data_IF_533843101992
#
_entry.id   IF_533843101992
#
_cell.length_a   1.000
_cell.length_b   1.000
_cell.length_c   1.000
_cell.angle_alpha   90.00
_cell.angle_beta   90.00
_cell.angle_gamma   90.00
#
_symmetry.space_group_name_H-M   'P 1'
#
loop_
_entity.id
_entity.type
_entity.pdbx_description
1 polymer ?
#
# COMPACT_ATOMS: atom_id res chain seq x y z
N UNK A 1 10.59 -16.44 -14.38
CA UNK A 1 10.29 -15.44 -12.63
C UNK A 1 8.88 -15.48 -13.11
N UNK A 2 8.72 -15.81 -11.41
CA UNK A 2 7.24 -15.14 -10.84
C UNK A 2 6.75 -13.66 -11.37
N UNK A 3 6.59 -13.12 -12.59
CA UNK A 3 6.45 -12.09 -12.02
C UNK A 3 4.95 -11.42 -11.77
N UNK A 4 4.59 -10.46 -11.40
CA UNK A 4 3.18 -9.81 -10.58
C UNK A 4 3.16 -8.66 -10.93
N UNK A 5 1.82 -8.14 -11.34
CA UNK A 5 1.77 -6.87 -11.30
C UNK A 5 0.45 -6.31 -10.36
N UNK A 6 0.69 -5.42 -9.88
CA UNK A 6 0.02 -4.97 -8.16
C UNK A 6 -0.28 -3.59 -8.32
N UNK A 7 -1.40 -3.16 -8.27
CA UNK A 7 -2.50 -1.73 -8.30
C UNK A 7 -2.55 -1.91 -6.56
N UNK A 8 -2.64 -0.88 -6.17
CA UNK A 8 -2.99 -0.51 -4.91
C UNK A 8 -3.24 0.76 -4.51
N UNK A 9 -4.41 0.89 -3.92
CA UNK A 9 -5.14 2.38 -3.77
C UNK A 9 -5.63 2.49 -2.13
N UNK A 10 -5.76 3.60 -1.81
CA UNK A 10 -6.49 4.10 -0.48
C UNK A 10 -6.80 4.83 -0.25
N UNK A 11 -8.21 5.06 0.50
CA UNK A 11 -9.56 5.84 0.47
C UNK A 11 -9.96 6.15 1.94
N UNK A 12 -10.39 7.32 2.46
CA UNK A 12 -10.85 7.92 2.94
C UNK A 12 -11.93 8.84 3.62
N UNK A 13 -12.87 8.64 4.47
CA UNK A 13 -14.50 9.14 4.46
C UNK A 13 -14.00 10.52 5.37
N UNK A 14 -13.24 11.46 5.02
CA UNK A 14 -12.95 12.12 5.98
C UNK A 14 -11.55 12.04 6.77
N UNK A 15 -10.77 12.58 7.26
CA UNK A 15 -9.45 12.40 7.77
C UNK A 15 -8.66 12.73 9.10
N UNK A 16 -9.03 12.14 10.21
CA UNK A 16 -9.08 11.26 10.19
C UNK A 16 -10.97 10.66 10.16
N UNK A 17 -11.16 9.81 9.76
CA UNK A 17 -12.81 8.64 9.45
C UNK A 17 -12.67 7.27 8.81
N UNK A 18 -13.61 6.91 8.23
CA UNK A 18 -13.29 5.45 8.00
C UNK A 18 -13.10 5.41 6.64
N UNK A 19 -12.13 4.60 6.41
CA UNK A 19 -11.16 4.05 5.75
C UNK A 19 -11.54 2.68 4.87
N UNK A 20 -11.11 2.88 3.64
CA UNK A 20 -10.77 1.32 3.19
C UNK A 20 -9.70 1.57 2.26
N UNK A 21 -8.61 0.29 1.97
CA UNK A 21 -7.49 -0.39 1.49
C UNK A 21 -8.09 -1.10 0.00
N UNK A 22 -7.66 -0.96 -0.98
CA UNK A 22 -7.50 -1.70 -2.27
C UNK A 22 -6.68 -2.22 -2.60
N UNK A 23 -7.15 -3.56 -3.63
CA UNK A 23 -5.65 -4.20 -4.15
C UNK A 23 -5.72 -5.07 -5.34
N UNK A 24 -5.54 -5.15 -6.50
CA UNK A 24 -5.84 -5.87 -7.79
C UNK A 24 -4.54 -6.56 -7.97
N UNK A 25 -3.77 -7.77 -7.90
CA UNK A 25 -3.44 -8.14 -8.04
C UNK A 25 -3.23 -8.96 -9.72
N UNK A 26 -2.50 -9.09 -10.43
CA UNK A 26 -2.69 -9.82 -12.24
C UNK A 26 -1.20 -10.59 -12.47
N UNK A 27 -1.56 -11.78 -12.29
CA UNK A 27 -0.59 -12.83 -12.75
C UNK A 27 -0.60 -12.75 -14.11
N UNK A 28 1.05 -13.65 -14.75
CA UNK A 28 1.11 -13.52 -16.07
C UNK A 28 0.44 -14.14 -17.27
N UNK A 29 -0.39 -15.12 -16.91
CA UNK A 29 -1.41 -16.05 -17.14
C UNK A 29 -2.49 -15.38 -17.45
N UNK A 30 -2.37 -14.27 -16.38
CA UNK A 30 -4.20 -13.03 -17.09
C UNK A 30 -5.10 -13.61 -15.35
N UNK A 31 -4.54 -14.76 -14.14
CA UNK A 31 -5.08 -15.27 -13.73
C UNK A 31 -5.46 -13.36 -12.67
N UNK A 32 -6.37 -13.02 -12.23
CA UNK A 32 -6.55 -11.78 -11.50
C UNK A 32 -6.97 -12.14 -9.69
N UNK A 33 -6.35 -11.06 -9.12
CA UNK A 33 -6.90 -11.69 -7.37
C UNK A 33 -7.18 -9.75 -6.93
N UNK A 34 -8.32 -10.06 -6.05
CA UNK A 34 -8.57 -8.51 -5.66
C UNK A 34 -8.48 -8.89 -3.98
N UNK A 35 -8.18 -7.95 -3.11
CA UNK A 35 -8.42 -7.50 -2.07
C UNK A 35 -8.97 -6.54 -1.41
N UNK A 36 -9.53 -5.94 -0.23
CA UNK A 36 -9.72 -5.23 0.41
C UNK A 36 -10.28 -5.40 2.01
N UNK A 37 -10.30 -4.10 2.41
CA UNK A 37 -10.54 -4.05 3.87
C UNK A 37 -11.08 -2.54 4.07
N UNK A 38 -11.28 -2.67 5.87
CA UNK A 38 -11.01 -1.25 6.02
C UNK A 38 -11.27 -0.86 7.67
N UNK A 39 -11.01 0.03 8.02
CA UNK A 39 -11.20 0.79 9.10
C UNK A 39 -12.33 1.90 9.45
N UNK A 40 -12.60 2.19 10.97
CA UNK A 40 -13.73 2.94 11.08
C UNK A 40 -12.88 4.36 11.28
N UNK A 41 -11.71 4.19 12.34
CA UNK A 41 -11.07 5.37 12.68
C UNK A 41 -9.88 5.34 11.81
N UNK A 42 -9.31 6.14 10.89
CA UNK A 42 -8.21 6.30 10.04
C UNK A 42 -8.05 7.11 9.53
N UNK A 43 -7.06 7.18 8.15
CA UNK A 43 -6.41 8.02 7.46
C UNK A 43 -6.35 7.68 6.27
N UNK A 44 -6.28 8.64 5.11
CA UNK A 44 -5.99 7.92 4.01
C UNK A 44 -4.66 7.79 3.75
N UNK A 45 -3.50 8.25 4.54
CA UNK A 45 -2.03 7.79 3.87
C UNK A 45 -1.92 6.57 4.80
N UNK A 46 -2.91 6.22 6.05
CA UNK A 46 -2.85 4.42 6.56
C UNK A 46 -3.72 3.59 5.22
N UNK A 47 -4.45 3.91 4.73
CA UNK A 47 -5.14 3.47 3.85
C UNK A 47 -4.50 2.42 2.48
N UNK A 48 -3.65 3.63 2.27
CA UNK A 48 -2.71 3.95 0.87
C UNK A 48 -1.38 2.69 1.35
N UNK A 49 -0.78 2.94 2.31
CA UNK A 49 0.27 1.96 3.19
C UNK A 49 0.09 0.29 3.49
N UNK A 50 -1.41 0.30 3.82
CA UNK A 50 -1.78 -0.77 4.30
C UNK A 50 -2.43 -1.66 2.47
N UNK A 51 -2.68 -0.97 1.85
CA UNK A 51 -2.76 -1.57 0.20
C UNK A 51 -1.60 -2.06 -0.23
N UNK A 52 -0.55 -1.32 0.07
CA UNK A 52 0.81 -2.14 -0.70
C UNK A 52 0.89 -3.10 0.72
N UNK A 53 1.00 -2.96 2.14
CA UNK A 53 1.53 -4.33 3.05
C UNK A 53 0.78 -5.22 2.79
N UNK A 54 -0.39 -5.04 2.36
CA UNK A 54 -1.36 -6.81 2.06
C UNK A 54 -1.12 -6.89 1.03
N UNK A 55 -0.71 -6.32 -0.02
CA UNK A 55 -0.59 -6.67 -1.08
C UNK A 55 0.98 -7.48 -1.64
N UNK A 56 2.09 -7.06 -0.51
CA UNK A 56 2.98 -7.82 -0.32
C UNK A 56 2.95 -9.25 0.83
N UNK A 57 2.13 -9.04 1.58
CA UNK A 57 2.15 -10.22 2.56
C UNK A 57 1.39 -11.03 1.64
N UNK A 58 0.34 -11.20 1.01
CA UNK A 58 -0.01 -12.15 0.00
C UNK A 58 0.58 -13.27 -0.72
N UNK A 59 2.34 -12.73 -0.78
CA UNK A 59 3.00 -13.37 -1.87
C UNK A 59 3.61 -14.23 -1.10
N UNK A 60 3.89 -15.34 -1.66
CA UNK A 60 4.10 -16.89 -0.54
C UNK A 60 5.20 -17.26 -0.91
N UNK A 61 6.33 -16.52 -2.19
CA UNK A 61 7.04 -16.68 -2.69
C UNK A 61 7.88 -15.41 -3.34
N UNK A 62 9.56 -15.42 -3.56
CA UNK A 62 9.74 -14.39 -4.06
C UNK A 62 9.14 -14.52 -5.12
N UNK A 63 8.87 -12.98 -6.08
CA UNK A 63 8.61 -12.40 -7.07
C UNK A 63 9.26 -11.58 -7.88
N UNK A 64 9.12 -10.88 -8.97
CA UNK A 64 9.66 -9.79 -9.55
C UNK A 64 8.06 -9.49 -9.34
N UNK A 65 7.84 -8.15 -8.93
CA UNK A 65 6.66 -7.19 -8.48
C UNK A 65 6.51 -6.16 -9.19
N UNK A 66 6.14 -5.91 -9.82
CA UNK A 66 5.66 -4.22 -10.81
C UNK A 66 4.27 -4.03 -9.74
N UNK A 67 5.12 -2.75 -9.22
CA UNK A 67 3.55 -2.15 -8.00
C UNK A 67 3.32 -0.80 -8.18
N UNK A 68 2.11 -0.54 -9.02
CA UNK A 68 1.20 0.78 -9.35
C UNK A 68 0.65 1.47 -8.09
N UNK A 69 1.13 2.67 -7.64
CA UNK A 69 0.58 3.02 -6.59
C UNK A 69 0.53 4.51 -6.78
N UNK A 70 -0.69 5.79 -6.50
CA UNK A 70 -0.56 6.85 -6.63
C UNK A 70 -0.36 7.58 -5.40
N UNK A 71 -0.10 6.95 -4.58
CA UNK A 71 0.61 7.63 -3.28
C UNK A 71 1.90 8.00 -3.21
N UNK A 72 2.03 9.62 -3.44
CA UNK A 72 3.40 10.03 -3.55
C UNK A 72 3.99 10.03 -1.76
N UNK A 73 3.22 9.83 -0.71
CA UNK A 73 3.44 9.69 0.29
C UNK A 73 4.11 8.12 0.49
N UNK A 74 3.81 7.13 0.12
CA UNK A 74 4.37 5.55 -0.19
C UNK A 74 5.13 5.82 -0.63
N UNK A 75 5.30 5.91 -1.69
CA UNK A 75 6.59 6.42 -2.94
C UNK A 75 7.87 6.85 -2.28
N UNK A 76 8.01 8.32 -1.68
CA UNK A 76 8.84 8.42 -1.22
C UNK A 76 9.32 8.09 0.05
N UNK A 77 8.16 7.55 0.58
CA UNK A 77 8.96 6.81 2.04
C UNK A 77 9.20 5.60 1.76
N UNK A 78 8.90 5.12 0.87
CA UNK A 78 10.27 3.59 0.53
C UNK A 78 11.12 4.52 -0.22
N UNK A 79 11.56 4.95 -1.20
CA UNK A 79 12.55 5.37 -2.19
C UNK A 79 13.56 6.14 -1.12
N UNK A 80 12.99 7.27 -0.55
CA UNK A 80 13.59 8.14 0.07
C UNK A 80 14.19 8.71 1.48
N UNK A 81 13.13 7.99 2.25
CA UNK A 81 12.62 8.42 3.96
C UNK A 81 13.42 7.27 4.93
N UNK A 82 12.79 6.04 4.36
CA UNK A 82 12.98 4.82 5.02
C UNK A 82 14.36 4.63 5.59
N UNK A 83 15.05 5.05 4.94
CA UNK A 83 16.89 4.35 5.06
C UNK A 83 17.28 5.03 6.07
N UNK A 84 16.53 6.86 6.00
CA UNK A 84 17.20 7.48 7.26
C UNK A 84 16.50 7.53 8.27
N UNK A 85 15.18 7.43 8.29
CA UNK A 85 14.13 6.83 9.51
C UNK A 85 14.83 5.85 10.39
N UNK A 86 14.75 4.62 9.32
CA UNK A 86 16.17 3.19 10.34
C UNK A 86 17.05 3.97 10.95
N UNK A 87 18.26 4.22 10.09
CA UNK A 87 19.18 5.07 10.78
C UNK A 87 19.24 5.85 12.35
N UNK A 88 17.85 6.50 12.32
CA UNK A 88 17.67 7.15 13.79
C UNK A 88 16.45 6.61 14.44
N UNK A 89 16.08 5.24 14.35
CA UNK A 89 15.53 4.62 15.05
C UNK A 89 14.51 4.51 14.92
N UNK A 90 13.67 5.15 13.83
CA UNK A 90 12.34 5.79 13.49
C UNK A 90 11.70 6.83 14.26
N UNK A 91 12.54 7.80 14.22
CA UNK A 91 12.52 9.01 15.12
C UNK A 91 12.88 10.32 14.19
N UNK A 92 11.66 11.33 14.66
CA UNK A 92 11.91 12.87 13.19
C UNK A 92 13.34 13.03 14.63
N UNK A 93 13.83 14.11 13.82
CA UNK A 93 14.52 15.58 14.13
C UNK A 93 14.27 15.65 15.91
N UNK A 94 12.90 16.35 15.97
CA UNK A 94 11.87 16.34 17.04
C UNK A 94 12.21 15.28 18.36
N UNK A 95 13.30 14.41 18.06
CA UNK A 95 13.01 13.18 18.76
C UNK A 95 11.19 12.42 18.79
N UNK A 96 10.73 12.56 18.18
CA UNK A 96 9.23 12.01 18.52
C UNK A 96 9.02 11.02 17.58
N UNK A 97 8.30 9.92 17.76
CA UNK A 97 8.32 8.66 16.60
C UNK A 97 7.66 8.97 15.47
N UNK A 98 8.22 8.66 14.12
CA UNK A 98 7.64 8.78 12.65
C UNK A 98 6.36 8.55 12.41
N UNK A 99 5.48 9.54 12.19
CA UNK A 99 4.18 9.19 11.55
C UNK A 99 3.78 7.98 10.94
N UNK A 100 2.92 7.19 11.79
CA UNK A 100 2.68 5.63 11.38
C UNK A 100 4.05 5.00 11.04
N UNK A 101 4.60 4.94 12.07
CA UNK A 101 5.40 3.73 12.34
C UNK A 101 5.43 2.47 12.27
N UNK A 102 4.50 2.78 13.07
CA UNK A 102 3.67 0.94 12.75
C UNK A 102 3.81 0.10 11.70
N UNK A 103 3.46 1.21 10.49
CA UNK A 103 3.24 0.27 9.04
C UNK A 103 4.34 0.34 8.28
N UNK A 104 5.56 1.35 8.73
CA UNK A 104 6.12 2.04 7.99
C UNK A 104 7.40 0.31 8.37
N UNK A 105 7.38 0.20 9.71
CA UNK A 105 7.70 -0.80 10.26
C UNK A 105 7.84 -2.05 9.05
N UNK A 106 6.16 -2.69 9.39
CA UNK A 106 5.54 -3.68 8.88
C UNK A 106 5.93 -3.93 7.26
N UNK A 107 6.23 -2.42 6.79
CA UNK A 107 6.68 -2.61 5.21
C UNK A 107 7.95 -2.93 5.12
N UNK A 108 8.86 -2.67 5.45
CA UNK A 108 10.21 -2.56 5.76
C UNK A 108 10.78 -3.95 5.53
N UNK A 109 9.37 -5.02 6.76
CA UNK A 109 9.74 -5.93 6.77
C UNK A 109 9.37 -7.01 5.86
N UNK A 110 8.64 -6.69 5.02
CA UNK A 110 8.17 -7.42 3.84
C UNK A 110 8.84 -7.23 2.88
N UNK A 111 9.22 -5.96 2.70
CA UNK A 111 10.11 -5.86 1.66
C UNK A 111 11.31 -6.69 1.56
N UNK A 112 12.33 -6.15 3.03
CA UNK A 112 13.83 -7.29 3.71
C UNK A 112 13.69 -8.24 3.50
N UNK A 113 12.60 -8.80 4.12
CA UNK A 113 12.62 -10.60 4.02
C UNK A 113 12.28 -11.47 3.22
N UNK A 114 11.19 -10.69 2.36
CA UNK A 114 10.86 -11.54 1.61
C UNK A 114 11.30 -11.82 0.11
N UNK A 115 12.53 -11.86 -0.01
CA UNK A 115 13.50 -11.65 -1.22
C UNK A 115 12.56 -10.83 -2.52
N UNK A 116 11.39 -10.26 -2.71
CA UNK A 116 10.53 -10.00 -3.36
C UNK A 116 11.96 -8.44 -4.54
N UNK A 117 11.74 -8.68 -5.96
CA UNK A 117 12.36 -7.40 -6.50
C UNK A 117 11.03 -6.49 -7.05
N UNK A 118 11.14 -5.41 -6.25
CA UNK A 118 9.95 -4.75 -6.76
C UNK A 118 10.27 -3.44 -7.58
N UNK A 119 9.77 -3.07 -8.43
CA UNK A 119 9.66 -1.92 -9.25
C UNK A 119 8.40 -0.87 -9.16
N UNK A 120 8.70 -0.15 -8.07
CA UNK A 120 7.60 1.02 -7.66
C UNK A 120 7.29 2.05 -8.89
N UNK A 121 6.27 1.64 -9.61
CA UNK A 121 5.06 2.57 -10.52
C UNK A 121 4.54 3.90 -9.54
N UNK A 122 5.01 4.76 -9.63
CA UNK A 122 4.06 6.07 -9.88
C UNK A 122 2.97 6.28 -10.67
N UNK A 123 1.90 5.85 -10.54
CA UNK A 123 1.02 6.49 -11.17
C UNK A 123 0.00 7.95 -11.24
N UNK A 124 -0.75 8.43 -11.37
CA UNK A 124 -1.01 10.05 -11.40
C UNK A 124 -2.45 9.47 -11.31
N UNK A 125 -3.12 9.55 -9.83
CA UNK A 125 -4.24 8.92 -9.41
C UNK A 125 -5.25 9.89 -10.48
N UNK A 126 -6.79 8.91 -10.84
CA UNK A 126 -7.61 9.22 -11.40
C UNK A 126 -6.82 9.78 -13.05
N UNK A 127 -6.10 8.91 -13.58
CA UNK A 127 -5.73 9.66 -14.66
C UNK A 127 -5.86 8.56 -16.17
N UNK A 128 -6.89 7.68 -15.70
CA UNK A 128 -7.51 6.47 -16.46
C UNK A 128 -6.52 5.13 -16.43
N UNK A 129 -5.93 4.75 -15.76
CA UNK A 129 -5.55 3.54 -15.73
C UNK A 129 -6.40 2.53 -15.21
N UNK A 130 -6.80 1.53 -15.76
CA UNK A 130 -8.22 0.55 -15.45
C UNK A 130 -7.59 -0.59 -14.23
N UNK A 131 -6.06 -0.18 -13.90
CA UNK A 131 -5.81 -1.45 -12.61
C UNK A 131 -6.15 -0.44 -11.47
N UNK A 132 -5.82 0.69 -12.32
CA UNK A 132 -5.83 1.83 -10.62
C UNK A 132 -7.41 1.67 -10.31
N UNK A 133 -8.20 2.65 -10.95
CA UNK A 133 -9.67 2.52 -10.91
C UNK A 133 -10.25 1.25 -9.96
N UNK A 134 -9.90 0.00 -11.06
CA UNK A 134 -9.95 -1.07 -9.83
C UNK A 134 -9.46 -0.93 -8.60
N UNK A 135 -8.44 -0.70 -7.90
CA UNK A 135 -8.06 -0.28 -7.09
C UNK A 135 -8.56 0.50 -6.31
N UNK A 136 -8.93 1.60 -6.81
CA UNK A 136 -10.11 2.54 -6.08
C UNK A 136 -11.36 2.07 -5.42
N UNK A 137 -11.40 1.99 -6.71
CA UNK A 137 -13.12 0.80 -6.25
C UNK A 137 -13.02 -0.13 -5.11
N UNK A 138 -12.09 -1.23 -5.11
CA UNK A 138 -11.97 -1.75 -3.99
C UNK A 138 -11.39 -0.92 -2.63
N UNK A 139 -10.81 -0.15 -3.08
CA UNK A 139 -10.99 0.91 -1.45
C UNK A 139 -12.08 1.46 -0.97
N UNK A 140 -13.19 1.94 -2.24
CA UNK A 140 -14.01 1.98 -1.69
C UNK A 140 -15.39 1.03 -1.19
N UNK A 141 -15.06 -0.01 -1.26
CA UNK A 141 -15.86 -1.04 -1.55
C UNK A 141 -14.94 -1.44 0.31
N UNK A 142 -14.34 -0.98 0.75
CA UNK A 142 -13.27 -1.55 2.00
C UNK A 142 -14.03 -0.57 2.77
N UNK A 143 -13.91 0.73 2.43
CA UNK A 143 -14.78 1.89 3.24
C UNK A 143 -16.36 1.35 3.79
N UNK A 144 -17.29 0.78 2.77
CA UNK A 144 -18.28 0.83 2.88
C UNK A 144 -18.60 -0.46 3.72
N UNK A 145 -17.39 -1.91 3.83
CA UNK A 145 -17.60 -2.80 4.83
C UNK A 145 -17.05 -2.32 6.33
N UNK A 146 -16.39 -1.16 5.98
CA UNK A 146 -15.53 -1.04 7.43
C UNK A 146 -17.08 -0.60 8.23
N UNK A 147 -18.09 0.34 7.17
CA UNK A 147 -19.04 1.03 7.78
C UNK A 147 -20.45 0.59 8.26
N UNK A 148 -20.20 -1.06 7.60
CA UNK A 148 -21.78 -1.68 7.56
C UNK A 148 -21.37 -2.82 8.85
N UNK A 149 -20.16 -2.56 9.74
CA UNK A 149 -19.67 -3.54 11.32
C UNK A 149 -19.84 -2.81 12.09
#
# INVERSE_FOLDING_TARGET
MNEVVIYTDGACKGNPGPGGWGVLLRSPDGTEKELFGGELATTNNRMEMMAVIQALQVLKRPCSVTLHLDSQYVLKGITEWLAGWKAKGWKTAAKQPVKNVDLWQQLDDLVAQKGHTIDWRWVKGHAGDPGNERADGLANRGVELALRR
#
